data_IF_948137890907
#
_entry.id   IF_948137890907
#
_cell.length_a   1.000
_cell.length_b   1.000
_cell.length_c   1.000
_cell.angle_alpha   90.00
_cell.angle_beta   90.00
_cell.angle_gamma   90.00
#
_symmetry.space_group_name_H-M   'P 1'
#
loop_
_entity.id
_entity.type
_entity.pdbx_description
1 polymer ?
#
# COMPACT_ATOMS: atom_id res chain seq x y z
N UNK A 1 -17.59 -48.56 -31.41
CA UNK A 1 -18.19 -48.79 -29.91
C UNK A 1 -16.60 -48.33 -29.43
N UNK A 2 -16.65 -46.48 -29.56
CA UNK A 2 -15.81 -45.93 -28.95
C UNK A 2 -16.03 -45.91 -27.11
N UNK A 3 -15.17 -46.42 -26.16
CA UNK A 3 -15.07 -46.19 -25.22
C UNK A 3 -15.08 -45.15 -24.29
N UNK A 4 -16.03 -44.35 -24.60
CA UNK A 4 -15.00 -42.61 -23.59
C UNK A 4 -14.94 -43.30 -22.01
N UNK A 5 -13.80 -43.04 -21.96
CA UNK A 5 -13.09 -43.11 -20.57
C UNK A 5 -13.54 -42.16 -19.67
N UNK A 6 -14.57 -42.10 -18.71
CA UNK A 6 -14.88 -40.60 -17.69
C UNK A 6 -13.96 -40.85 -16.90
N UNK A 7 -13.17 -39.80 -16.93
CA UNK A 7 -12.26 -39.23 -15.70
C UNK A 7 -12.54 -38.62 -15.00
N UNK A 8 -13.20 -39.79 -13.81
CA UNK A 8 -13.63 -38.70 -12.25
C UNK A 8 -12.55 -38.48 -11.46
N UNK A 9 -11.70 -37.33 -11.95
CA UNK A 9 -10.96 -36.88 -10.84
C UNK A 9 -11.24 -35.77 -10.29
N UNK A 10 -11.21 -35.69 -8.86
CA UNK A 10 -11.43 -34.16 -8.38
C UNK A 10 -10.44 -32.96 -9.02
N UNK A 11 -10.20 -32.02 -8.80
CA UNK A 11 -9.18 -31.54 -9.32
C UNK A 11 -7.59 -31.29 -8.20
N UNK A 12 -6.84 -31.59 -8.74
CA UNK A 12 -5.73 -32.24 -7.91
C UNK A 12 -5.32 -31.08 -7.63
N UNK A 13 -4.79 -30.18 -6.89
CA UNK A 13 -4.37 -29.04 -6.38
C UNK A 13 -2.93 -29.18 -7.02
N UNK A 14 -2.71 -28.12 -7.56
CA UNK A 14 -1.31 -27.60 -7.80
C UNK A 14 -0.05 -27.92 -6.58
N UNK A 15 1.02 -28.98 -6.77
CA UNK A 15 1.69 -28.96 -5.81
C UNK A 15 2.92 -28.05 -5.60
N UNK A 16 2.57 -27.30 -4.81
CA UNK A 16 3.36 -25.51 -5.05
C UNK A 16 4.66 -25.99 -3.67
N UNK A 17 3.92 -27.05 -2.95
CA UNK A 17 5.55 -27.23 -2.07
C UNK A 17 6.58 -27.72 -2.38
N UNK A 18 6.65 -28.32 -3.94
CA UNK A 18 8.05 -28.44 -3.88
C UNK A 18 8.97 -27.63 -4.35
N UNK A 19 8.35 -26.27 -5.29
CA UNK A 19 8.66 -24.99 -5.71
C UNK A 19 9.42 -24.57 -4.18
N UNK A 20 8.53 -23.98 -3.49
CA UNK A 20 9.06 -23.58 -2.19
C UNK A 20 10.02 -24.34 -1.48
N UNK A 21 10.43 -25.41 -1.36
CA UNK A 21 11.23 -26.33 -0.73
C UNK A 21 12.22 -26.24 -1.59
N UNK A 22 12.61 -26.37 -3.05
CA UNK A 22 13.91 -26.14 -3.85
C UNK A 22 14.18 -24.68 -3.47
N UNK A 23 13.27 -23.93 -3.64
CA UNK A 23 14.00 -22.46 -3.60
C UNK A 23 14.82 -21.88 -2.17
N UNK A 24 13.93 -22.78 -1.18
CA UNK A 24 14.35 -22.64 0.04
C UNK A 24 15.26 -23.18 0.48
N UNK A 25 15.61 -24.29 0.41
CA UNK A 25 16.68 -25.00 0.43
C UNK A 25 17.79 -24.92 -0.74
N UNK A 26 17.86 -24.25 -1.68
CA UNK A 26 18.44 -23.75 -2.49
C UNK A 26 19.59 -21.74 -1.77
N UNK A 27 18.85 -21.30 -0.65
CA UNK A 27 18.84 -20.30 0.18
C UNK A 27 18.36 -19.16 -0.74
N UNK A 28 17.32 -19.12 -1.81
CA UNK A 28 16.87 -18.32 -3.07
C UNK A 28 16.45 -17.07 -2.18
N UNK A 29 15.61 -17.42 -1.24
CA UNK A 29 15.33 -16.45 -0.33
C UNK A 29 16.36 -15.29 0.28
N UNK A 30 17.52 -15.35 0.65
CA UNK A 30 18.41 -14.61 1.55
C UNK A 30 18.64 -13.51 0.40
N UNK A 31 18.21 -13.16 -0.63
CA UNK A 31 18.26 -11.71 -1.29
C UNK A 31 17.45 -11.19 -0.42
N UNK A 32 15.91 -11.13 0.17
CA UNK A 32 15.62 -10.22 0.81
C UNK A 32 16.35 -9.98 2.20
N UNK A 33 17.58 -10.57 2.89
CA UNK A 33 18.17 -10.34 4.29
C UNK A 33 19.07 -9.30 3.04
N UNK A 34 19.76 -9.69 2.21
CA UNK A 34 20.67 -8.60 1.50
C UNK A 34 20.17 -7.21 1.07
N UNK A 35 18.67 -7.14 1.02
CA UNK A 35 17.68 -6.21 0.42
C UNK A 35 17.50 -5.51 2.08
N UNK A 36 16.89 -5.99 2.71
CA UNK A 36 16.65 -5.19 3.69
C UNK A 36 18.12 -4.64 4.59
N UNK A 37 19.34 -5.01 4.41
CA UNK A 37 20.81 -4.58 5.31
C UNK A 37 21.08 -3.29 4.31
N UNK A 38 20.33 -3.31 2.70
CA UNK A 38 21.12 -1.83 1.93
C UNK A 38 19.53 -0.74 2.01
N UNK A 39 18.56 -1.39 2.31
CA UNK A 39 17.39 -0.67 2.52
C UNK A 39 17.82 0.56 2.96
N UNK A 40 18.28 0.63 3.99
CA UNK A 40 17.97 2.22 4.91
C UNK A 40 19.42 3.29 4.21
N UNK A 41 20.25 2.63 3.50
CA UNK A 41 21.23 3.37 2.76
C UNK A 41 20.72 4.03 1.24
N UNK A 42 20.34 2.74 1.19
CA UNK A 42 18.96 3.10 -0.38
C UNK A 42 18.31 4.05 -0.21
N UNK A 43 17.41 4.30 0.99
CA UNK A 43 16.58 5.46 1.24
C UNK A 43 17.57 6.54 1.52
N UNK A 44 18.55 7.11 2.52
CA UNK A 44 19.31 7.78 2.72
C UNK A 44 20.14 8.51 1.15
N UNK A 45 20.79 7.82 0.72
CA UNK A 45 20.95 8.10 -1.12
C UNK A 45 19.39 8.64 -1.70
N UNK A 46 18.38 8.40 -1.93
CA UNK A 46 17.32 8.77 -2.05
C UNK A 46 17.00 10.32 -1.36
N UNK A 47 16.98 10.60 -0.61
CA UNK A 47 16.91 11.64 0.38
C UNK A 47 18.22 12.83 -0.21
N UNK A 48 19.38 12.11 -0.25
CA UNK A 48 20.65 12.87 -0.95
C UNK A 48 20.21 13.94 -2.26
N UNK A 49 19.61 12.73 -3.08
CA UNK A 49 19.36 12.90 -4.74
C UNK A 49 18.30 14.08 -4.94
N UNK A 50 17.06 13.82 -3.75
CA UNK A 50 16.18 14.98 -3.57
C UNK A 50 16.57 15.94 -3.14
N UNK A 51 18.04 16.33 -2.29
CA UNK A 51 18.01 17.58 -1.83
C UNK A 51 19.54 18.16 -2.82
N UNK A 52 19.68 17.34 -3.92
CA UNK A 52 20.70 17.73 -4.89
C UNK A 52 19.87 19.05 -6.15
N UNK A 53 20.37 19.99 -6.14
CA UNK A 53 19.70 21.00 -7.17
C UNK A 53 19.74 20.79 -8.63
N UNK A 54 20.57 20.22 -8.90
CA UNK A 54 20.75 20.03 -10.46
C UNK A 54 20.06 18.33 -10.83
N UNK A 55 19.45 17.57 -9.41
CA UNK A 55 19.34 16.59 -9.71
C UNK A 55 17.35 16.72 -9.92
N UNK A 56 17.37 17.60 -8.80
CA UNK A 56 15.36 18.22 -9.20
C UNK A 56 15.33 18.80 -9.95
N UNK A 57 15.99 19.92 -10.52
CA UNK A 57 15.85 20.81 -11.61
C UNK A 57 16.03 19.18 -13.14
N UNK A 58 16.49 18.40 -13.36
CA UNK A 58 16.30 17.12 -14.14
C UNK A 58 15.41 16.52 -13.91
N UNK A 59 14.63 15.98 -12.65
CA UNK A 59 13.59 15.57 -12.33
C UNK A 59 12.06 16.25 -12.90
N UNK A 60 12.61 17.45 -12.78
CA UNK A 60 11.33 18.38 -13.22
C UNK A 60 11.34 18.21 -14.93
N UNK A 61 11.95 17.62 -15.63
CA UNK A 61 12.38 17.33 -16.85
C UNK A 61 12.25 16.64 -17.70
N UNK A 62 11.49 15.24 -16.77
CA UNK A 62 11.25 14.29 -16.98
C UNK A 62 9.58 14.20 -17.22
N UNK A 63 9.19 14.96 -16.69
CA UNK A 63 6.97 14.62 -17.08
C UNK A 63 6.55 15.58 -16.90
N UNK A 64 5.38 15.32 -16.33
CA UNK A 64 4.89 16.84 -15.77
C UNK A 64 5.36 17.27 -14.30
N UNK A 65 5.91 18.27 -14.06
CA UNK A 65 7.22 18.39 -13.63
C UNK A 65 7.06 18.41 -11.86
N UNK A 66 5.65 18.38 -11.38
CA UNK A 66 5.52 18.44 -9.87
C UNK A 66 4.85 17.03 -9.78
N UNK A 67 4.24 16.15 -10.57
CA UNK A 67 3.83 14.67 -9.98
C UNK A 67 5.00 13.91 -10.01
N UNK A 68 6.39 13.72 -10.63
CA UNK A 68 7.22 12.71 -10.62
C UNK A 68 8.19 12.79 -9.72
N UNK A 69 8.61 13.91 -9.63
CA UNK A 69 9.57 14.65 -8.05
C UNK A 69 8.49 13.84 -6.87
N UNK A 70 7.23 14.53 -6.56
CA UNK A 70 6.33 13.98 -5.62
C UNK A 70 6.17 12.87 -5.60
N UNK A 71 6.22 11.81 -7.02
CA UNK A 71 6.51 10.49 -6.91
C UNK A 71 7.06 9.66 -5.70
N UNK A 72 8.43 10.41 -6.90
CA UNK A 72 10.00 10.01 -5.86
C UNK A 72 10.07 10.47 -4.36
N UNK A 73 9.49 11.44 -3.63
CA UNK A 73 9.73 11.80 -2.55
C UNK A 73 8.68 11.12 -1.55
N UNK A 74 7.45 10.96 -2.12
CA UNK A 74 6.40 10.39 -1.19
C UNK A 74 5.61 9.12 -1.43
N UNK A 75 6.13 8.50 -2.66
CA UNK A 75 5.81 7.19 -3.02
C UNK A 75 7.03 6.15 -3.20
N UNK A 76 7.91 6.04 -3.52
CA UNK A 76 9.28 5.42 -4.26
C UNK A 76 9.85 4.94 -2.46
N UNK A 77 9.77 5.74 -1.44
CA UNK A 77 10.43 5.09 0.00
C UNK A 77 9.83 3.91 0.37
N UNK A 78 8.46 4.34 0.00
CA UNK A 78 7.16 3.27 0.55
C UNK A 78 7.09 2.25 -0.45
N UNK A 79 7.31 2.69 -1.41
CA UNK A 79 7.58 0.97 -2.57
C UNK A 79 8.53 0.34 -2.45
N UNK A 80 9.40 0.85 -1.52
CA UNK A 80 11.30 0.28 -1.57
C UNK A 80 10.71 -1.07 -0.63
N UNK A 81 9.51 -0.64 0.29
CA UNK A 81 9.54 -2.08 1.24
C UNK A 81 8.56 -3.02 0.69
N UNK A 82 8.11 -3.08 -0.42
CA UNK A 82 7.17 -3.83 -1.19
C UNK A 82 7.94 -4.81 -1.29
N UNK A 83 9.64 -5.53 -1.44
CA UNK A 83 9.99 -6.64 -1.43
C UNK A 83 10.47 -7.11 0.08
N UNK A 84 10.50 -6.60 0.80
CA UNK A 84 10.11 -7.12 2.08
C UNK A 84 8.62 -7.62 2.83
N UNK A 85 7.84 -7.16 2.68
CA UNK A 85 6.54 -7.07 2.99
C UNK A 85 6.39 -8.22 2.22
N UNK A 86 6.63 -8.94 0.87
CA UNK A 86 6.12 -9.97 -0.29
C UNK A 86 7.12 -11.25 0.48
N UNK A 87 7.98 -10.76 1.16
CA UNK A 87 8.81 -12.18 1.78
C UNK A 87 8.35 -12.47 2.80
N UNK A 88 7.68 -11.66 3.65
CA UNK A 88 7.12 -11.49 4.89
C UNK A 88 5.64 -12.16 4.87
N UNK A 89 4.71 -11.95 3.64
CA UNK A 89 3.77 -12.39 2.95
C UNK A 89 4.31 -13.97 2.13
N UNK A 90 5.36 -14.62 1.96
CA UNK A 90 5.94 -15.77 1.60
C UNK A 90 5.43 -16.91 2.82
N UNK A 91 6.22 -16.17 4.10
CA UNK A 91 6.28 -17.10 5.30
C UNK A 91 4.55 -17.07 5.86
N UNK A 92 3.91 -16.17 5.87
CA UNK A 92 1.98 -16.42 6.00
C UNK A 92 2.14 -17.55 5.15
N UNK A 93 2.33 -16.87 3.68
CA UNK A 93 1.54 -18.23 2.56
C UNK A 93 2.04 -19.41 2.80
N UNK A 94 2.84 -20.04 3.02
CA UNK A 94 3.86 -21.24 3.45
C UNK A 94 3.13 -21.74 4.14
N UNK A 95 2.98 -20.92 5.56
CA UNK A 95 1.73 -21.12 6.50
C UNK A 95 0.44 -21.75 6.02
N UNK A 96 0.02 -20.75 5.40
CA UNK A 96 -1.80 -21.01 4.61
C UNK A 96 -2.25 -22.39 4.34
N UNK A 97 -0.69 -22.12 3.45
CA UNK A 97 -0.87 -23.56 2.40
C UNK A 97 -0.60 -24.87 2.83
N UNK A 98 0.34 -25.05 3.84
CA UNK A 98 0.36 -26.05 4.57
C UNK A 98 -0.69 -26.68 5.36
N UNK A 99 -1.68 -25.90 5.56
CA UNK A 99 -2.83 -25.56 6.97
C UNK A 99 -4.00 -26.77 5.65
N UNK A 100 -3.86 -26.36 4.34
CA UNK A 100 -4.55 -27.18 3.41
C UNK A 100 -4.42 -28.12 2.15
N UNK A 101 -2.93 -28.47 2.24
CA UNK A 101 -1.66 -29.44 1.92
C UNK A 101 -2.50 -31.03 2.80
N UNK A 102 -1.82 -32.01 1.95
CA UNK A 102 -1.75 -33.35 2.60
C UNK A 102 -0.27 -33.95 1.91
N UNK A 103 -0.10 -35.10 2.47
CA UNK A 103 0.44 -35.91 1.76
C UNK A 103 1.90 -34.94 1.27
N UNK A 104 2.42 -35.30 0.44
CA UNK A 104 4.01 -34.80 -0.19
C UNK A 104 4.25 -33.36 -0.58
N UNK A 105 3.13 -32.91 -0.77
CA UNK A 105 2.95 -32.02 -0.79
C UNK A 105 3.09 -30.87 0.53
N UNK A 106 2.24 -31.56 1.46
CA UNK A 106 2.16 -31.24 3.18
C UNK A 106 3.98 -31.23 3.76
N UNK A 107 4.43 -32.27 3.58
CA UNK A 107 5.92 -32.66 3.51
C UNK A 107 7.02 -31.64 3.01
N UNK A 108 6.63 -31.46 1.92
CA UNK A 108 7.60 -30.11 1.38
C UNK A 108 7.51 -28.75 1.81
N UNK A 109 6.03 -28.72 2.22
CA UNK A 109 6.25 -27.24 3.04
C UNK A 109 6.73 -27.07 4.16
N UNK A 110 6.79 -28.29 5.16
CA UNK A 110 7.24 -28.43 6.30
C UNK A 110 8.73 -27.94 5.71
N UNK A 111 9.36 -28.97 5.22
CA UNK A 111 10.66 -28.41 4.63
C UNK A 111 11.21 -27.20 4.39
N UNK A 112 10.50 -26.85 3.54
CA UNK A 112 10.66 -25.05 3.08
C UNK A 112 10.49 -24.32 4.36
N UNK A 113 9.28 -24.64 5.11
CA UNK A 113 9.29 -23.75 6.21
C UNK A 113 10.65 -23.65 7.04
N UNK A 114 10.77 -24.72 7.23
CA UNK A 114 12.03 -25.22 8.02
C UNK A 114 13.63 -24.84 7.95
N UNK A 115 13.72 -24.27 6.63
CA UNK A 115 14.54 -23.90 5.84
C UNK A 115 14.91 -21.94 5.91
N UNK A 116 13.13 -21.82 6.08
CA UNK A 116 12.92 -20.05 6.42
C UNK A 116 12.70 -19.55 7.61
N UNK A 117 12.79 -20.96 8.57
CA UNK A 117 13.12 -20.17 9.68
C UNK A 117 13.96 -19.06 10.41
N UNK A 118 15.24 -19.34 10.00
CA UNK A 118 16.64 -18.94 9.54
C UNK A 118 16.83 -17.45 9.51
N UNK A 119 16.41 -17.34 8.27
CA UNK A 119 15.88 -15.87 7.25
C UNK A 119 14.69 -15.05 8.23
N UNK A 120 13.79 -15.71 8.46
CA UNK A 120 12.32 -14.72 8.92
C UNK A 120 13.05 -14.11 10.14
N UNK A 121 13.76 -14.69 11.00
CA UNK A 121 13.84 -14.47 12.55
C UNK A 121 15.00 -13.14 11.96
N UNK A 122 15.90 -12.92 11.53
CA UNK A 122 17.10 -12.01 10.97
C UNK A 122 16.02 -11.09 10.59
N UNK A 123 15.15 -11.44 9.07
CA UNK A 123 14.40 -10.02 8.95
C UNK A 123 13.90 -9.49 9.74
N UNK A 124 12.92 -9.98 10.71
CA UNK A 124 12.24 -9.73 11.63
C UNK A 124 12.77 -8.73 12.85
N UNK A 125 14.10 -8.97 12.91
CA UNK A 125 15.21 -8.27 13.72
C UNK A 125 15.36 -7.10 13.19
N UNK A 126 15.91 -7.63 11.93
CA UNK A 126 16.36 -6.06 11.01
C UNK A 126 15.46 -4.78 10.28
N UNK A 127 14.07 -5.66 10.31
CA UNK A 127 13.04 -4.72 9.64
C UNK A 127 12.54 -4.24 11.36
N UNK A 128 12.51 -4.69 12.18
CA UNK A 128 11.97 -4.20 13.30
C UNK A 128 12.17 -2.38 13.50
N UNK A 129 11.01 -1.67 13.62
CA UNK A 129 10.63 -0.10 12.95
C UNK A 129 10.54 0.38 11.59
N UNK A 130 11.21 -0.44 10.48
CA UNK A 130 11.13 -0.38 9.44
C UNK A 130 9.83 -0.40 8.28
N UNK A 131 8.67 -1.32 9.13
CA UNK A 131 7.64 -1.80 8.55
C UNK A 131 6.59 -1.22 9.46
N UNK A 132 5.65 -0.63 9.33
CA UNK A 132 4.56 -0.06 10.06
C UNK A 132 4.01 -1.46 10.44
N UNK A 133 3.31 -1.37 12.03
CA UNK A 133 2.50 -2.64 12.35
C UNK A 133 1.50 -2.86 12.11
N UNK A 134 0.34 -1.81 11.15
CA UNK A 134 -0.41 -2.27 10.88
C UNK A 134 -0.51 -2.84 9.16
N UNK A 135 -1.07 -3.55 8.86
CA UNK A 135 -1.09 -3.92 7.58
C UNK A 135 -1.79 -2.80 6.91
N UNK A 136 -3.04 -2.03 7.28
CA UNK A 136 -3.23 -0.64 6.50
C UNK A 136 -2.10 0.13 5.57
N UNK A 137 -1.21 0.45 6.61
CA UNK A 137 -0.27 1.54 5.84
C UNK A 137 0.69 0.54 4.99
N UNK A 138 0.16 -0.78 4.61
CA UNK A 138 1.42 -0.91 3.49
C UNK A 138 0.57 -1.02 2.14
N UNK A 139 -0.49 -0.21 2.04
CA UNK A 139 -1.03 0.40 0.56
C UNK A 139 -1.34 -0.66 -0.97
N UNK A 140 0.16 -1.21 -1.03
CA UNK A 140 0.29 -1.84 -2.29
C UNK A 140 -0.02 -3.63 -1.94
N UNK A 141 0.40 -3.86 -1.03
CA UNK A 141 0.41 -5.59 -0.71
C UNK A 141 -0.69 -5.89 0.35
N UNK A 142 -1.89 -4.84 0.83
CA UNK A 142 -3.13 -5.04 1.47
C UNK A 142 -3.71 -6.29 0.59
N UNK A 143 -4.25 -7.08 0.60
CA UNK A 143 -5.37 -7.67 -0.13
C UNK A 143 -6.47 -6.91 -0.20
N UNK A 144 -6.47 -6.10 -1.54
CA UNK A 144 -7.75 -5.36 -1.62
C UNK A 144 -8.93 -5.74 -1.77
N UNK A 145 -9.90 -5.27 -0.21
CA UNK A 145 -11.11 -5.58 0.36
C UNK A 145 -12.08 -5.92 -1.11
N UNK A 146 -12.72 -7.08 -1.29
CA UNK A 146 -13.51 -7.73 -2.73
C UNK A 146 -14.25 -6.02 -2.69
N UNK A 147 -14.75 -6.02 -4.20
CA UNK A 147 -15.12 -5.05 -3.98
C UNK A 147 -16.61 -4.78 -3.46
N UNK A 148 -17.40 -6.09 -3.05
CA UNK A 148 -18.28 -6.33 -2.48
C UNK A 148 -17.94 -5.61 -1.09
N UNK A 149 -17.32 -5.70 -0.27
CA UNK A 149 -16.71 -5.12 0.85
C UNK A 149 -16.64 -3.82 0.53
N UNK A 150 -15.54 -3.28 -0.12
CA UNK A 150 -15.11 -1.77 -0.66
C UNK A 150 -16.50 -1.24 -0.36
N UNK A 151 -17.47 -1.36 -1.75
CA UNK A 151 -19.17 -0.91 -1.41
C UNK A 151 -20.14 -0.98 -0.12
N UNK A 152 -19.27 -2.10 1.03
CA UNK A 152 -20.29 -1.70 1.74
C UNK A 152 -19.64 -0.88 3.24
N UNK A 153 -18.29 -0.69 2.70
CA UNK A 153 -17.42 0.28 3.58
C UNK A 153 -17.83 1.51 2.92
N UNK A 154 -18.17 1.57 1.84
CA UNK A 154 -18.03 3.18 1.56
C UNK A 154 -19.81 3.77 1.98
N UNK A 155 -20.47 2.75 1.73
CA UNK A 155 -21.71 3.04 2.11
C UNK A 155 -22.18 3.52 3.54
N UNK A 156 -21.06 2.74 4.41
CA UNK A 156 -21.28 2.77 5.63
C UNK A 156 -20.39 4.34 6.40
N UNK A 157 -19.68 4.61 5.29
CA UNK A 157 -19.15 5.97 5.76
C UNK A 157 -20.02 7.45 5.72
N UNK A 158 -20.44 7.14 4.16
CA UNK A 158 -21.57 8.26 4.28
C UNK A 158 -22.81 7.50 4.97
N UNK A 159 -23.32 7.12 5.38
CA UNK A 159 -24.61 7.27 5.99
C UNK A 159 -23.95 7.55 7.53
N UNK A 160 -23.14 7.81 7.84
CA UNK A 160 -22.57 8.46 9.19
C UNK A 160 -22.34 9.69 9.21
N UNK A 161 -22.18 10.15 7.69
CA UNK A 161 -22.01 12.01 7.97
C UNK A 161 -23.40 12.24 7.54
N UNK A 162 -23.53 13.28 8.85
CA UNK A 162 -24.86 14.02 8.37
C UNK A 162 -24.40 15.43 7.91
N UNK A 163 -25.57 15.63 6.85
CA UNK A 163 -25.66 16.74 5.90
C UNK A 163 -24.95 16.37 5.10
N UNK A 164 -24.94 15.06 4.58
CA UNK A 164 -24.24 15.07 2.95
C UNK A 164 -24.59 15.25 2.20
N UNK A 165 -23.93 16.33 1.15
CA UNK A 165 -23.89 17.15 -0.02
C UNK A 165 -24.08 16.22 -1.59
N UNK A 166 -24.52 16.35 -2.28
CA UNK A 166 -23.64 15.80 -3.32
C UNK A 166 -24.29 14.17 -3.61
N UNK A 167 -24.02 13.82 -4.96
CA UNK A 167 -24.22 12.19 -5.20
C UNK A 167 -23.52 11.15 -4.48
N UNK A 168 -23.99 9.99 -4.31
CA UNK A 168 -23.67 8.84 -3.41
C UNK A 168 -22.31 8.00 -3.83
N UNK A 169 -21.25 8.08 -2.41
CA UNK A 169 -19.95 7.91 -2.97
C UNK A 169 -19.80 6.89 -3.98
N UNK A 170 -20.57 5.56 -4.41
CA UNK A 170 -20.49 4.49 -4.97
C UNK A 170 -20.67 5.10 -6.43
N UNK A 171 -21.34 6.37 -6.98
CA UNK A 171 -21.10 6.75 -7.74
C UNK A 171 -20.27 7.36 -8.89
N UNK A 172 -19.54 7.72 -8.04
CA UNK A 172 -17.83 8.54 -8.17
C UNK A 172 -17.03 7.29 -7.92
N UNK A 173 -16.87 6.24 -6.62
CA UNK A 173 -15.70 5.91 -6.07
C UNK A 173 -15.95 4.43 -6.33
N UNK A 174 -14.54 3.83 -6.39
CA UNK A 174 -14.63 2.31 -6.33
C UNK A 174 -14.48 1.73 -5.18
N UNK A 175 -12.75 2.47 -4.41
CA UNK A 175 -12.16 2.29 -3.37
C UNK A 175 -11.97 3.05 -2.26
N UNK A 176 -11.92 2.35 -1.46
CA UNK A 176 -11.46 3.50 0.08
C UNK A 176 -10.04 3.47 0.25
N UNK A 177 -9.88 4.66 0.06
CA UNK A 177 -7.92 4.46 0.56
C UNK A 177 -7.75 4.94 2.11
N UNK A 178 -8.14 6.25 2.43
CA UNK A 178 -7.46 6.67 4.04
C UNK A 178 -8.74 7.62 4.32
N UNK A 179 -8.67 7.54 5.39
CA UNK A 179 -9.40 8.56 6.29
C UNK A 179 -8.47 9.42 6.99
N UNK A 180 -8.07 10.90 6.86
CA UNK A 180 -6.94 11.84 7.91
C UNK A 180 -7.81 12.82 8.46
N UNK A 181 -7.38 12.75 9.30
CA UNK A 181 -7.32 13.97 10.26
C UNK A 181 -6.40 15.29 10.20
N UNK A 182 -7.44 15.73 8.94
CA UNK A 182 -6.86 17.02 9.16
C UNK A 182 -6.57 18.32 9.75
N UNK A 183 -6.01 18.77 11.20
CA UNK A 183 -6.23 19.91 11.41
C UNK A 183 -6.33 20.76 10.81
N UNK A 184 -7.42 21.61 10.72
CA UNK A 184 -7.95 22.64 9.53
C UNK A 184 -6.88 24.06 9.75
N UNK A 185 -5.72 24.41 8.89
CA UNK A 185 -4.86 25.52 9.20
C UNK A 185 -5.65 26.31 8.11
N UNK A 186 -7.19 26.69 8.19
CA UNK A 186 -7.91 26.99 7.02
C UNK A 186 -7.73 28.83 7.49
N UNK A 187 -7.11 29.23 8.65
CA UNK A 187 -7.37 30.94 8.64
C UNK A 187 -6.00 31.38 7.56
N UNK A 188 -5.10 30.69 7.82
CA UNK A 188 -3.31 31.74 7.26
C UNK A 188 -3.36 31.13 5.58
N UNK A 189 -3.74 30.58 5.03
CA UNK A 189 -3.98 30.53 3.44
C UNK A 189 -4.70 31.37 2.45
N UNK A 190 -6.03 31.15 3.26
CA UNK A 190 -7.45 32.12 2.50
C UNK A 190 -6.73 33.57 2.43
N UNK A 191 -6.12 33.88 3.67
CA UNK A 191 -5.62 35.21 3.65
C UNK A 191 -4.30 35.44 2.61
N UNK A 192 -3.53 34.63 2.57
CA UNK A 192 -2.03 34.94 1.32
C UNK A 192 -2.64 34.37 -0.23
N UNK A 193 -3.72 34.10 -0.54
CA UNK A 193 -4.49 34.33 -2.15
C UNK A 193 -4.98 35.37 -2.07
N UNK A 194 -5.90 35.73 -0.80
CA UNK A 194 -6.88 37.02 -1.27
C UNK A 194 -6.41 38.20 -1.01
N UNK A 195 -4.96 38.12 -0.51
CA UNK A 195 -3.70 39.36 -0.82
C UNK A 195 -3.20 39.66 -2.06
N UNK A 196 -3.28 38.60 -2.89
CA UNK A 196 -2.74 38.94 -4.17
C UNK A 196 -3.87 39.31 -5.65
N UNK A 197 -5.29 39.40 -4.64
CA UNK A 197 -6.53 39.43 -6.18
C UNK A 197 -7.31 40.19 -5.90
N UNK A 198 -7.15 41.27 -5.04
CA UNK A 198 -7.99 42.06 -4.55
C UNK A 198 -7.36 43.86 -5.05
N UNK A 199 -7.45 43.85 -5.69
CA UNK A 199 -7.46 45.59 -6.60
C UNK A 199 -8.97 45.96 -6.57
N UNK A 200 -9.60 45.93 -5.71
CA UNK A 200 -10.94 46.30 -5.40
C UNK A 200 -11.50 46.67 -4.41
N UNK A 201 -11.46 47.46 -3.20
CA UNK A 201 -12.88 47.22 -2.03
C UNK A 201 -13.84 46.95 -2.23
N UNK A 202 -14.53 46.10 -1.81
CA UNK A 202 -15.72 46.29 -1.21
C UNK A 202 -16.73 44.80 -1.00
N UNK A 203 -16.41 43.72 -1.38
CA UNK A 203 -16.84 42.30 -0.77
C UNK A 203 -16.32 41.54 -0.03
N UNK A 204 -15.53 41.92 1.09
CA UNK A 204 -15.13 41.08 2.09
C UNK A 204 -16.20 40.75 3.22
N UNK A 205 -16.84 41.86 4.02
CA UNK A 205 -17.73 41.93 4.82
C UNK A 205 -18.59 40.80 5.03
N UNK A 206 -19.55 40.39 3.88
CA UNK A 206 -20.92 39.49 4.33
C UNK A 206 -20.31 37.55 4.42
N UNK A 207 -19.12 37.40 3.44
CA UNK A 207 -19.14 35.64 3.47
C UNK A 207 -18.22 35.10 4.99
N UNK A 208 -17.69 36.25 5.85
CA UNK A 208 -17.27 35.60 7.39
C UNK A 208 -18.40 34.92 7.87
N UNK A 209 -19.74 34.95 8.23
CA UNK A 209 -20.62 34.77 9.26
C UNK A 209 -21.05 33.77 8.57
N UNK A 210 -21.16 32.72 8.37
CA UNK A 210 -22.30 31.03 7.59
C UNK A 210 -21.18 29.98 7.44
N UNK A 211 -19.75 30.12 8.04
CA UNK A 211 -19.06 28.86 8.06
C UNK A 211 -19.08 28.71 9.93
N UNK A 212 -19.47 27.68 10.38
CA UNK A 212 -19.29 26.60 11.30
C UNK A 212 -19.61 25.51 11.26
N UNK A 213 -18.17 25.02 10.80
CA UNK A 213 -18.08 23.52 11.10
C UNK A 213 -16.57 23.21 10.32
N UNK A 214 -16.28 22.15 11.20
CA UNK A 214 -14.56 21.45 10.64
C UNK A 214 -15.15 20.20 9.11
N UNK A 215 -14.75 20.53 7.75
CA UNK A 215 -15.01 19.60 6.63
C UNK A 215 -13.43 18.96 7.22
N UNK A 216 -14.17 17.82 6.81
CA UNK A 216 -13.56 16.35 6.62
C UNK A 216 -13.31 16.07 5.00
N UNK A 217 -11.74 16.22 4.84
CA UNK A 217 -11.78 16.19 3.55
C UNK A 217 -11.43 14.63 3.28
N UNK A 218 -11.86 13.73 2.89
CA UNK A 218 -11.82 12.72 1.98
C UNK A 218 -11.30 12.74 0.92
N UNK A 219 -9.87 11.31 0.60
CA UNK A 219 -9.68 11.15 -0.62
C UNK A 219 -10.24 10.00 -0.56
N UNK A 220 -10.79 9.87 -2.16
CA UNK A 220 -11.54 8.66 -3.18
C UNK A 220 -11.15 8.71 -4.07
N UNK A 221 -11.06 7.13 -4.91
CA UNK A 221 -10.73 6.68 -6.13
C UNK A 221 -11.89 6.09 -6.94
#
# INVERSE_FOLDING_TARGET
MEMAGVVDGEPQSPQAGFVFEEMAESQEFDVYANYANSYSDSVNALQKLLENAEAKEYLKTLTEPDLFKEAIQYVLPKSLLEPLYHCFYYFEAVNMLMRKSKGEDLDAYEAAEGCMVRLKMNLEKQCTGLLPSRKEDLGVLVQKPSYKTSMKIISSVQSKIEGWEGPDLLQCSTEFLMVLLESSIWSSLVTAQCTWSCHSSLICEELASSFSSPVCSFMLC
#
